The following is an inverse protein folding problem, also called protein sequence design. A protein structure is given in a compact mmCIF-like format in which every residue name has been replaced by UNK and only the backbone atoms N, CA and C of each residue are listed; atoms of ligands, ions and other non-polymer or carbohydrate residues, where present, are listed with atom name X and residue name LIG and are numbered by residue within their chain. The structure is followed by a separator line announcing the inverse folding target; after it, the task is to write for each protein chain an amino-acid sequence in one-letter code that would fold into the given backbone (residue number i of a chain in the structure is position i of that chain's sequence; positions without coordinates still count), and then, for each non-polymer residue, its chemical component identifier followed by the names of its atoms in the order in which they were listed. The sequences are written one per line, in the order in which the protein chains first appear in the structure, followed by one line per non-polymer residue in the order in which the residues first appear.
data_IF_001666664434
#
_entry.id   IF_001666664434
#
_cell.length_a   1.000
_cell.length_b   1.000
_cell.length_c   1.000
_cell.angle_alpha   90.00
_cell.angle_beta   90.00
_cell.angle_gamma   90.00
#
_symmetry.space_group_name_H-M   'P 1'
#
loop_
_entity.id
_entity.type
_entity.pdbx_description
1 polymer ?
#
# COMPACT_ATOMS: atom_id res chain seq x y z
N UNK A 1 14.07 -25.88 19.16
CA UNK A 1 13.69 -25.03 17.51
C UNK A 1 14.95 -25.26 16.44
N UNK A 2 15.72 -25.73 15.77
CA UNK A 2 16.60 -24.91 14.61
C UNK A 2 16.06 -24.00 13.89
N UNK A 3 16.01 -22.35 14.13
CA UNK A 3 15.58 -21.93 12.96
C UNK A 3 16.27 -22.04 11.51
N UNK A 4 15.59 -22.95 10.88
CA UNK A 4 15.98 -22.85 9.38
C UNK A 4 16.10 -21.35 8.38
N UNK A 5 17.17 -21.06 8.26
CA UNK A 5 17.09 -19.58 7.94
C UNK A 5 17.37 -19.49 6.25
N UNK A 6 17.46 -20.81 5.78
CA UNK A 6 17.31 -21.34 4.27
C UNK A 6 15.49 -21.25 3.78
N UNK A 7 15.05 -21.14 4.71
CA UNK A 7 13.32 -21.05 3.88
C UNK A 7 12.47 -20.00 3.92
N UNK A 8 13.30 -18.76 4.18
CA UNK A 8 12.59 -17.37 5.02
C UNK A 8 11.76 -17.34 5.79
N UNK A 9 10.76 -16.30 5.75
CA UNK A 9 10.21 -15.79 6.49
C UNK A 9 8.28 -16.46 6.19
N UNK A 10 8.34 -17.91 7.00
CA UNK A 10 7.23 -18.33 6.71
C UNK A 10 6.64 -18.74 8.63
N UNK A 11 5.42 -18.20 8.55
CA UNK A 11 4.26 -18.07 9.58
C UNK A 11 3.92 -19.42 9.99
N UNK A 12 3.03 -18.60 10.83
CA UNK A 12 2.52 -20.00 11.69
C UNK A 12 1.46 -20.67 11.76
N UNK A 13 0.65 -20.12 10.15
CA UNK A 13 -0.08 -20.67 8.97
C UNK A 13 0.16 -21.14 7.74
N UNK A 14 1.48 -21.75 8.20
CA UNK A 14 2.41 -22.18 6.36
C UNK A 14 2.72 -21.08 5.28
N UNK A 15 2.05 -19.39 5.66
CA UNK A 15 2.57 -18.95 4.51
C UNK A 15 3.51 -18.06 4.62
N UNK A 16 4.23 -18.07 3.47
CA UNK A 16 5.64 -17.40 2.86
C UNK A 16 5.08 -15.53 3.16
N UNK A 17 5.85 -15.05 3.66
CA UNK A 17 5.86 -13.79 4.08
C UNK A 17 6.85 -13.28 3.03
N UNK A 18 7.01 -12.74 1.95
CA UNK A 18 8.36 -12.02 1.31
C UNK A 18 7.94 -11.05 0.73
N UNK A 19 7.07 -10.22 1.35
CA UNK A 19 6.37 -8.69 0.79
C UNK A 19 6.47 -7.91 1.94
N UNK A 20 7.71 -6.67 2.13
CA UNK A 20 7.46 -5.73 2.90
C UNK A 20 6.62 -4.27 1.98
N UNK A 21 5.67 -3.38 3.32
CA UNK A 21 5.39 -2.31 3.10
C UNK A 21 5.93 -1.65 3.98
N UNK A 22 6.27 -1.07 3.84
CA UNK A 22 8.05 0.04 4.36
C UNK A 22 7.18 1.52 4.25
N UNK A 23 6.46 2.25 5.53
CA UNK A 23 5.75 3.49 5.41
C UNK A 23 7.27 4.43 5.32
N UNK A 24 7.00 5.54 4.77
CA UNK A 24 8.58 6.15 5.34
C UNK A 24 8.27 7.70 5.86
N UNK A 25 6.94 8.01 5.81
CA UNK A 25 6.57 9.28 6.81
C UNK A 25 5.06 9.14 6.67
N UNK A 26 4.75 9.70 7.62
CA UNK A 26 3.11 10.29 8.02
C UNK A 26 2.85 11.50 7.53
N UNK A 27 3.16 11.77 6.77
CA UNK A 27 3.00 13.28 6.17
C UNK A 27 2.45 13.07 4.93
N UNK A 28 1.38 13.98 4.17
CA UNK A 28 0.77 13.66 3.30
C UNK A 28 0.56 14.88 2.67
N UNK A 29 0.84 15.47 1.31
CA UNK A 29 0.08 17.24 0.88
C UNK A 29 -1.21 16.73 0.75
N UNK A 30 -1.91 16.00 0.18
CA UNK A 30 -4.02 15.58 0.25
C UNK A 30 -4.39 15.40 1.80
N UNK A 31 -5.34 15.34 1.61
CA UNK A 31 -6.27 15.29 3.01
C UNK A 31 -7.90 14.52 2.57
N UNK A 32 -7.57 13.24 1.67
CA UNK A 32 -8.46 12.14 1.81
C UNK A 32 -9.04 11.90 3.08
N UNK A 33 -10.61 12.34 2.56
CA UNK A 33 -11.36 12.04 3.35
C UNK A 33 -11.85 10.41 3.97
N UNK A 34 -11.67 9.55 2.87
CA UNK A 34 -11.04 8.22 4.00
C UNK A 34 -9.84 8.21 4.26
N UNK A 35 -9.03 8.71 4.24
CA UNK A 35 -7.87 8.56 5.15
C UNK A 35 -7.32 9.52 6.65
N UNK A 36 -7.73 10.68 6.57
CA UNK A 36 -7.86 11.70 7.58
C UNK A 36 -8.76 12.61 7.45
N UNK A 37 -8.98 13.13 8.87
CA UNK A 37 -9.78 14.74 9.22
C UNK A 37 -9.14 15.55 8.26
N UNK A 38 -10.58 16.28 8.10
CA UNK A 38 -10.12 17.84 7.31
C UNK A 38 -9.06 18.53 7.61
N UNK A 39 -8.50 18.70 9.06
CA UNK A 39 -7.91 19.43 9.91
C UNK A 39 -6.51 18.56 9.70
N UNK A 40 -6.30 17.41 9.39
CA UNK A 40 -5.06 16.49 9.65
C UNK A 40 -5.17 15.68 10.78
N UNK A 41 -4.01 15.72 11.16
CA UNK A 41 -3.39 14.75 12.18
C UNK A 41 -2.09 15.13 12.38
N UNK A 42 -1.70 15.25 13.84
CA UNK A 42 -0.23 15.49 14.14
C UNK A 42 0.53 14.56 14.48
N UNK A 43 0.97 15.03 13.19
CA UNK A 43 2.54 14.52 12.67
C UNK A 43 3.43 14.17 13.19
N UNK A 44 4.06 13.31 13.17
CA UNK A 44 5.64 12.97 13.64
C UNK A 44 6.83 13.74 13.81
N UNK A 45 7.44 14.29 14.72
CA UNK A 45 8.74 14.59 14.52
C UNK A 45 9.53 14.20 13.83
N UNK A 46 10.60 14.52 13.20
CA UNK A 46 11.69 13.90 12.52
C UNK A 46 12.77 12.84 13.27
N UNK A 47 12.94 13.38 14.49
CA UNK A 47 13.35 12.18 15.74
C UNK A 47 12.18 11.17 16.20
N UNK A 48 10.98 10.89 15.79
CA UNK A 48 10.10 10.02 15.87
C UNK A 48 10.05 8.47 14.91
N UNK A 49 10.61 9.25 14.07
CA UNK A 49 10.23 8.75 12.90
C UNK A 49 12.12 7.80 12.19
N UNK A 50 11.78 6.78 11.93
CA UNK A 50 12.98 5.96 11.68
C UNK A 50 13.64 7.17 10.73
N UNK A 51 15.42 6.79 10.86
CA UNK A 51 15.84 7.13 9.80
C UNK A 51 16.19 6.60 8.62
N UNK A 52 17.31 7.48 7.59
CA UNK A 52 17.06 6.85 6.32
C UNK A 52 18.09 5.78 6.51
N UNK A 53 18.84 5.47 7.48
CA UNK A 53 19.92 4.30 7.55
C UNK A 53 19.32 3.25 8.89
N UNK A 54 18.36 3.35 9.70
CA UNK A 54 17.67 2.84 10.54
C UNK A 54 17.18 1.82 9.48
N UNK A 55 16.64 2.44 8.22
CA UNK A 55 15.50 1.80 7.27
C UNK A 55 16.26 0.69 6.59
N UNK A 56 17.66 1.37 5.51
CA UNK A 56 18.23 0.60 5.14
C UNK A 56 18.85 -0.59 5.73
N UNK A 57 19.41 -0.81 6.87
CA UNK A 57 19.45 -1.66 7.74
C UNK A 57 18.28 -2.66 8.24
N UNK A 58 17.51 -2.02 8.05
CA UNK A 58 15.98 -3.21 8.23
C UNK A 58 15.93 -3.60 6.85
N UNK A 59 16.03 -3.24 5.51
CA UNK A 59 15.67 -3.49 4.44
C UNK A 59 16.92 -4.56 3.91
N UNK A 60 18.17 -4.93 4.22
CA UNK A 60 19.34 -5.68 4.16
C UNK A 60 18.79 -6.82 5.61
N UNK A 61 18.48 -6.69 6.77
CA UNK A 61 17.92 -7.85 7.54
C UNK A 61 17.10 -8.93 6.83
N UNK A 62 15.53 -7.93 6.42
CA UNK A 62 14.49 -8.21 6.09
C UNK A 62 14.78 -9.32 4.23
N UNK A 63 16.01 -8.96 3.45
CA UNK A 63 15.82 -9.77 2.40
C UNK A 63 16.66 -10.69 2.51
N UNK A 64 17.70 -10.58 3.70
CA UNK A 64 18.47 -11.71 3.94
C UNK A 64 17.72 -12.42 4.45
N UNK A 65 16.12 -12.53 5.17
CA UNK A 65 15.57 -13.10 5.63
C UNK A 65 14.30 -13.48 4.68
N UNK A 66 14.53 -13.27 3.66
CA UNK A 66 13.68 -14.00 2.03
C UNK A 66 12.72 -12.70 1.67
N UNK A 67 12.64 -11.98 2.38
CA UNK A 67 11.67 -10.67 1.42
C UNK A 67 12.33 -10.29 0.18
N UNK A 68 12.16 -10.39 -0.88
CA UNK A 68 11.93 -10.03 -2.26
C UNK A 68 11.37 -8.93 -3.06
N UNK A 69 10.11 -8.07 -2.25
CA UNK A 69 9.80 -7.40 -2.85
C UNK A 69 9.86 -6.18 -1.66
N UNK A 70 9.45 -4.83 -1.70
CA UNK A 70 9.33 -4.24 -0.88
C UNK A 70 8.45 -2.54 -1.46
N UNK A 71 7.38 -1.78 -1.08
CA UNK A 71 6.20 -1.33 -1.76
C UNK A 71 6.44 -0.03 -0.58
N UNK A 72 7.71 0.70 -0.71
CA UNK A 72 7.38 2.37 -0.15
C UNK A 72 6.00 2.98 -0.05
N UNK A 73 5.48 3.22 0.68
CA UNK A 73 4.28 3.96 1.11
C UNK A 73 4.71 5.30 2.34
N UNK A 74 3.44 5.26 2.88
CA UNK A 74 3.50 6.35 4.29
C UNK A 74 2.21 7.66 3.93
N UNK A 75 2.40 8.45 4.30
CA UNK A 75 1.21 9.34 3.40
C UNK A 75 1.48 9.70 2.50
N UNK A 76 2.49 10.92 1.83
CA UNK A 76 3.33 11.04 0.73
C UNK A 76 4.96 10.57 0.45
N UNK A 77 5.31 9.43 0.19
CA UNK A 77 6.91 9.19 -0.18
C UNK A 77 7.63 10.36 -0.39
N UNK A 78 6.99 11.27 -1.40
CA UNK A 78 7.67 11.75 -2.44
C UNK A 78 8.25 13.27 -1.25
N UNK A 79 7.16 13.66 -0.48
CA UNK A 79 7.04 15.02 1.04
C UNK A 79 8.95 14.69 1.77
N UNK A 80 8.93 13.57 1.71
CA UNK A 80 10.40 13.55 2.10
C UNK A 80 11.63 13.31 1.69
N UNK A 81 12.40 14.07 2.63
CA UNK A 81 13.49 14.57 1.78
C UNK A 81 14.59 13.48 1.44
N UNK A 82 15.62 13.39 0.66
CA UNK A 82 16.12 11.83 0.63
C UNK A 82 15.74 10.92 0.34
N UNK A 83 14.33 10.31 -0.46
CA UNK A 83 13.80 9.07 -0.52
C UNK A 83 14.72 8.59 -1.80
N UNK A 84 15.42 10.12 -2.95
CA UNK A 84 15.67 9.28 -3.98
C UNK A 84 17.23 8.73 -3.75
N UNK A 85 18.05 9.08 -2.76
CA UNK A 85 19.17 8.55 -1.94
C UNK A 85 18.97 7.36 -1.59
N UNK A 86 18.01 7.06 -0.71
CA UNK A 86 17.24 5.71 -0.01
C UNK A 86 16.91 5.04 -0.94
N UNK A 87 16.29 5.21 -2.05
CA UNK A 87 16.20 4.19 -3.07
C UNK A 87 17.35 3.87 -3.97
N UNK A 88 18.07 4.82 -3.86
CA UNK A 88 19.35 4.27 -4.74
C UNK A 88 20.00 3.13 -4.23
N UNK A 89 20.44 3.42 -2.54
CA UNK A 89 20.90 2.68 -1.07
C UNK A 89 20.23 1.45 -1.57
N UNK A 90 18.93 1.37 -1.49
CA UNK A 90 18.43 -0.06 -1.38
C UNK A 90 17.88 -0.72 -2.81
N UNK A 91 18.49 -0.24 -4.03
CA UNK A 91 18.66 -0.67 -5.29
C UNK A 91 19.18 -1.33 -5.65
N UNK A 92 20.61 -1.28 -4.76
CA UNK A 92 21.73 -2.47 -4.71
C UNK A 92 21.44 -3.63 -4.63
N UNK A 93 20.85 -4.04 -4.00
CA UNK A 93 19.95 -5.47 -3.64
C UNK A 93 19.20 -5.98 -4.79
N UNK A 94 19.88 -6.50 -5.77
CA UNK A 94 19.29 -6.72 -7.06
C UNK A 94 18.07 -7.51 -7.11
N UNK A 95 17.91 -8.60 -6.10
CA UNK A 95 16.55 -9.33 -6.00
C UNK A 95 15.58 -8.62 -5.38
N UNK A 96 15.95 -7.29 -5.02
CA UNK A 96 14.48 -6.50 -4.62
C UNK A 96 13.79 -6.24 -5.45
N UNK A 97 12.30 -6.63 -5.59
CA UNK A 97 11.31 -5.90 -6.44
C UNK A 97 10.80 -4.26 -5.77
N UNK A 98 11.76 -3.12 -6.15
CA UNK A 98 11.11 -1.95 -5.62
C UNK A 98 9.68 -1.56 -6.26
N UNK A 99 8.65 -1.29 -5.85
CA UNK A 99 7.52 -0.66 -5.65
C UNK A 99 6.99 0.27 -5.10
N UNK A 100 6.32 1.27 -5.77
CA UNK A 100 6.04 2.87 -4.52
C UNK A 100 4.32 2.85 -4.56
N UNK A 101 3.78 3.22 -3.76
CA UNK A 101 2.59 3.80 -3.80
C UNK A 101 2.85 5.32 -3.89
N UNK A 102 2.16 6.15 -4.46
CA UNK A 102 2.01 7.91 -4.62
C UNK A 102 0.63 8.29 -4.91
N UNK A 103 0.51 9.51 -4.46
CA UNK A 103 -0.98 9.97 -4.66
C UNK A 103 -0.96 10.79 -6.19
N UNK A 104 0.80 11.04 -6.63
CA UNK A 104 1.14 11.20 -7.67
C UNK A 104 1.53 13.25 -7.91
N UNK A 105 0.97 13.71 -6.69
CA UNK A 105 1.20 15.21 -6.84
C UNK A 105 2.80 15.69 -7.19
N UNK A 106 3.55 14.45 -6.49
CA UNK A 106 5.02 15.17 -6.78
C UNK A 106 5.81 14.33 -7.66
N UNK A 107 5.26 13.05 -7.18
CA UNK A 107 6.13 12.12 -8.07
C UNK A 107 6.34 12.42 -9.96
N UNK A 108 5.63 13.17 -10.29
CA UNK A 108 6.00 13.58 -12.03
C UNK A 108 7.30 14.28 -12.28
N UNK A 109 7.59 14.93 -10.59
CA UNK A 109 9.02 15.61 -10.59
C UNK A 109 10.32 14.69 -11.06
N UNK A 110 10.13 12.91 -10.52
CA UNK A 110 10.79 12.08 -10.71
C UNK A 110 10.98 11.26 -11.28
N UNK A 111 9.90 10.96 -12.35
CA UNK A 111 9.75 10.33 -13.03
C UNK A 111 11.12 9.57 -13.93
N UNK A 112 12.03 10.75 -14.27
CA UNK A 112 13.11 10.50 -15.56
C UNK A 112 14.29 9.67 -14.23
N UNK A 113 14.47 9.78 -12.65
CA UNK A 113 15.25 9.64 -12.08
C UNK A 113 14.59 8.12 -11.66
N UNK A 114 13.74 8.21 -11.38
CA UNK A 114 13.41 6.50 -11.36
C UNK A 114 12.61 5.75 -12.39
N UNK A 115 12.85 5.80 -13.71
CA UNK A 115 13.12 5.38 -14.90
C UNK A 115 14.84 5.14 -15.39
N UNK A 116 15.42 6.25 -14.66
CA UNK A 116 16.90 5.96 -14.91
C UNK A 116 17.62 4.54 -13.80
N UNK A 117 16.98 4.53 -12.95
CA UNK A 117 17.48 3.32 -11.96
C UNK A 117 16.23 1.92 -12.57
N UNK A 118 15.41 2.22 -13.18
CA UNK A 118 14.79 1.16 -13.75
C UNK A 118 13.76 0.93 -12.35
N UNK A 119 12.90 1.86 -11.42
CA UNK A 119 11.99 1.68 -10.79
C UNK A 119 10.82 2.24 -11.01
N UNK A 120 9.79 1.19 -11.78
CA UNK A 120 9.01 1.50 -12.84
C UNK A 120 7.31 1.04 -12.62
N UNK A 121 7.43 0.46 -11.00
CA UNK A 121 6.19 -0.34 -11.02
C UNK A 121 5.77 0.90 -9.38
N UNK A 122 4.72 1.32 -10.19
CA UNK A 122 3.86 2.42 -9.29
C UNK A 122 2.47 2.16 -9.17
N UNK A 123 2.10 1.98 -7.94
CA UNK A 123 0.35 2.11 -7.19
C UNK A 123 0.08 3.93 -7.02
N UNK A 124 -1.04 4.25 -8.30
CA UNK A 124 -1.31 5.80 -8.14
C UNK A 124 -2.08 5.21 -7.42
N UNK A 125 -2.85 6.58 -6.80
CA UNK A 125 -3.76 6.66 -6.10
C UNK A 125 -4.64 7.41 -6.84
N UNK A 126 -5.65 7.44 -7.24
CA UNK A 126 -6.61 8.64 -8.32
C UNK A 126 -8.12 7.87 -7.99
N UNK A 127 -8.99 8.56 -7.18
CA UNK A 127 -10.73 8.08 -6.73
C UNK A 127 -11.90 8.73 -7.77
N UNK A 128 -11.02 9.17 -8.56
CA UNK A 128 -12.34 10.04 -9.29
C UNK A 128 -11.53 10.44 -10.66
N UNK A 129 -12.26 10.61 -11.94
CA UNK A 129 -11.40 11.65 -13.06
C UNK A 129 -12.50 12.94 -13.48
N UNK A 130 -13.28 13.05 -12.29
CA UNK A 130 -14.12 14.50 -11.99
C UNK A 130 -13.42 15.17 -11.09
N UNK A 131 -12.60 16.60 -11.67
CA UNK A 131 -11.77 17.57 -10.94
C UNK A 131 -12.61 18.06 -9.70
N UNK A 132 -13.94 18.20 -9.85
CA UNK A 132 -14.81 18.52 -8.60
C UNK A 132 -14.55 17.54 -8.04
N UNK A 133 -15.18 16.12 -7.99
CA UNK A 133 -15.08 15.08 -6.73
C UNK A 133 -13.76 15.01 -6.54
N UNK A 134 -12.61 14.70 -7.23
CA UNK A 134 -11.21 14.75 -7.03
C UNK A 134 -11.01 15.82 -5.45
N UNK A 135 -11.34 16.73 -6.04
CA UNK A 135 -11.28 17.73 -5.00
C UNK A 135 -11.96 17.74 -3.85
N UNK A 136 -13.15 17.45 -3.50
CA UNK A 136 -13.91 17.04 -2.78
C UNK A 136 -13.39 15.58 -1.71
N UNK A 137 -13.07 14.56 -2.40
CA UNK A 137 -12.09 13.59 -1.79
C UNK A 137 -11.08 14.08 -1.21
N UNK A 138 -9.80 14.62 -1.94
CA UNK A 138 -8.56 14.87 -1.45
C UNK A 138 -8.49 15.94 -0.84
N UNK A 139 -9.38 16.77 -0.72
CA UNK A 139 -9.76 18.47 -0.10
C UNK A 139 -8.70 19.29 -0.73
N UNK A 140 -8.14 19.03 -1.99
CA UNK A 140 -7.16 19.72 -2.46
C UNK A 140 -7.40 19.69 -4.13
N UNK A 141 -6.89 21.08 -4.48
CA UNK A 141 -6.83 21.02 -5.66
C UNK A 141 -5.65 21.24 -6.89
N UNK A 142 -5.51 19.95 -6.63
CA UNK A 142 -4.08 18.86 -8.08
C UNK A 142 -4.48 18.26 -8.34
N UNK A 143 -6.17 18.11 -9.31
CA UNK A 143 -6.35 16.87 -10.45
C UNK A 143 -5.21 16.99 -11.14
N UNK A 144 -5.27 18.31 -11.90
CA UNK A 144 -4.45 18.68 -13.09
C UNK A 144 -3.01 17.57 -13.65
N UNK A 145 -2.23 18.12 -11.99
CA UNK A 145 -0.76 17.67 -11.61
C UNK A 145 -1.05 15.93 -11.44
N UNK A 146 -2.29 15.23 -11.10
CA UNK A 146 -2.09 14.32 -11.02
C UNK A 146 -1.90 13.13 -12.17
N UNK A 147 -3.22 13.55 -12.85
CA UNK A 147 -3.51 13.47 -14.33
C UNK A 147 -2.18 13.47 -15.57
N UNK A 148 -1.61 14.94 -15.06
CA UNK A 148 -0.27 14.76 -16.27
C UNK A 148 0.75 13.67 -15.63
N UNK A 149 0.83 13.63 -14.55
CA UNK A 149 1.52 12.30 -13.84
C UNK A 149 0.73 11.07 -14.51
N UNK A 150 0.26 10.75 -14.19
CA UNK A 150 -0.30 9.33 -14.51
C UNK A 150 -0.22 9.35 -16.48
N UNK A 151 -0.40 10.26 -17.34
CA UNK A 151 -0.23 10.12 -18.95
C UNK A 151 1.11 9.97 -19.37
N UNK A 152 2.26 10.91 -18.19
CA UNK A 152 3.76 10.73 -18.26
C UNK A 152 4.04 9.36 -17.38
N UNK A 153 3.81 8.90 -16.97
CA UNK A 153 4.29 7.03 -16.46
C UNK A 153 3.83 6.69 -17.90
N UNK A 154 2.46 6.83 -18.34
CA UNK A 154 2.48 6.14 -19.62
C UNK A 154 3.22 6.06 -20.78
N UNK A 155 3.29 7.35 -20.84
CA UNK A 155 4.19 7.26 -22.29
C UNK A 155 5.75 7.21 -21.89
N UNK A 156 6.07 6.68 -20.72
CA UNK A 156 7.30 6.38 -20.22
C UNK A 156 7.10 4.96 -19.86
N UNK A 157 6.17 4.29 -20.24
CA UNK A 157 5.84 2.44 -19.91
C UNK A 157 6.37 2.38 -18.46
N UNK A 158 5.70 3.09 -17.85
CA UNK A 158 5.86 2.49 -16.27
C UNK A 158 4.40 1.55 -15.75
N UNK A 159 4.92 0.96 -15.10
CA UNK A 159 3.78 -0.41 -14.70
C UNK A 159 3.06 0.32 -13.66
N UNK A 160 1.86 0.57 -14.44
CA UNK A 160 1.03 1.39 -13.45
C UNK A 160 0.25 0.78 -13.12
N UNK A 161 -0.57 1.15 -11.91
CA UNK A 161 -1.53 0.15 -10.95
C UNK A 161 -2.32 1.88 -10.13
N UNK A 162 -3.86 1.75 -10.74
CA UNK A 162 -4.91 2.81 -10.48
C UNK A 162 -5.26 2.53 -9.62
N UNK A 163 -5.42 2.81 -7.96
CA UNK A 163 -6.20 2.10 -7.07
C UNK A 163 -6.83 3.64 -6.65
N UNK A 164 -8.08 3.35 -7.10
CA UNK A 164 -9.35 3.80 -6.46
C UNK A 164 -10.74 3.19 -5.18
N UNK A 165 -9.93 3.72 -3.91
CA UNK A 165 -11.28 4.04 -2.93
C UNK A 165 -12.77 4.04 -3.53
N UNK A 166 -13.51 3.14 -3.32
CA UNK A 166 -14.60 2.99 -3.18
C UNK A 166 -15.41 3.69 -2.16
N UNK A 167 -15.87 5.00 -1.96
CA UNK A 167 -17.02 5.44 -0.96
C UNK A 167 -18.41 5.53 -1.26
N UNK A 168 -19.16 5.25 -0.52
CA UNK A 168 -20.69 4.59 -0.91
C UNK A 168 -21.41 6.71 -1.08
N UNK A 169 -21.72 6.74 -2.23
CA UNK A 169 -22.65 8.31 -2.09
C UNK A 169 -21.11 9.35 -2.42
N UNK A 170 -20.42 8.82 -3.05
CA UNK A 170 -19.41 9.95 -3.26
C UNK A 170 -18.88 9.68 -5.05
N UNK A 171 -18.07 8.91 -4.71
CA UNK A 171 -17.53 8.52 -5.89
C UNK A 171 -18.11 6.87 -7.07
N UNK A 172 -19.03 6.36 -6.43
CA UNK A 172 -19.74 4.87 -7.31
C UNK A 172 -19.38 5.35 -8.67
N UNK A 173 -20.27 6.42 -9.21
CA UNK A 173 -20.42 6.79 -10.25
C UNK A 173 -18.95 6.70 -11.33
N UNK A 174 -17.85 6.92 -10.77
CA UNK A 174 -16.34 6.65 -11.25
C UNK A 174 -15.90 5.49 -11.45
N UNK A 175 -16.43 4.26 -11.27
CA UNK A 175 -16.24 3.07 -11.60
C UNK A 175 -16.15 2.65 -12.87
N UNK A 176 -16.75 3.00 -13.75
CA UNK A 176 -16.73 3.02 -15.26
C UNK A 176 -15.89 4.10 -16.15
N UNK A 177 -15.95 5.16 -15.65
CA UNK A 177 -14.52 5.94 -16.19
C UNK A 177 -13.69 5.70 -15.82
N UNK A 178 -12.94 5.48 -14.11
CA UNK A 178 -12.17 5.02 -14.10
C UNK A 178 -11.30 3.20 -14.81
N UNK A 179 -12.45 2.65 -15.02
CA UNK A 179 -11.91 1.00 -15.46
C UNK A 179 -11.68 1.37 -16.83
N UNK A 180 -12.76 2.43 -17.90
CA UNK A 180 -12.28 2.51 -19.02
C UNK A 180 -10.45 3.30 -19.18
N UNK A 181 -10.05 3.78 -18.66
CA UNK A 181 -8.41 4.00 -18.30
C UNK A 181 -8.07 3.00 -18.96
N UNK A 182 -8.42 1.44 -18.85
CA UNK A 182 -7.70 0.25 -19.07
C UNK A 182 -7.93 0.03 -20.42
N UNK A 183 -8.65 0.54 -21.23
CA UNK A 183 -9.28 -0.14 -22.19
C UNK A 183 -8.09 0.74 -23.66
N UNK A 184 -7.41 2.01 -23.45
CA UNK A 184 -6.52 2.68 -23.96
C UNK A 184 -5.21 1.93 -23.79
N UNK A 185 -4.79 2.34 -22.43
CA UNK A 185 -3.67 1.59 -21.83
C UNK A 185 -3.75 0.59 -21.45
N UNK A 186 -2.46 0.48 -21.12
CA UNK A 186 -1.85 -1.26 -20.69
C UNK A 186 -1.45 -0.68 -19.01
N UNK A 187 -2.71 -0.13 -18.32
CA UNK A 187 -3.08 -0.04 -16.41
C UNK A 187 -3.29 -0.98 -15.85
N UNK A 188 -3.25 -1.24 -15.06
CA UNK A 188 -4.32 -2.32 -13.95
C UNK A 188 -5.38 -1.14 -13.28
N UNK A 189 -6.55 -0.87 -13.22
CA UNK A 189 -7.68 -0.12 -12.40
C UNK A 189 -7.73 -1.44 -11.36
N UNK A 190 -7.70 -0.50 -9.68
CA UNK A 190 -8.12 -1.35 -8.72
C UNK A 190 -8.81 -0.26 -8.42
N UNK A 191 -10.11 -1.33 -7.62
CA UNK A 191 -11.34 -0.60 -7.16
C UNK A 191 -11.34 -1.41 -5.83
N UNK A 192 -10.94 -0.42 -4.33
CA UNK A 192 -10.68 -0.77 -3.13
C UNK A 192 -11.94 -1.26 -2.41
N UNK A 193 -12.37 -1.93 -1.63
CA UNK A 193 -13.66 -1.41 0.03
C UNK A 193 -12.76 -0.44 0.63
N UNK A 194 -13.63 0.71 1.13
CA UNK A 194 -13.12 1.12 2.05
C UNK A 194 -12.90 0.87 3.34
N UNK A 195 -11.89 1.20 4.26
CA UNK A 195 -11.58 0.34 5.26
C UNK A 195 -11.60 1.74 6.45
N UNK A 196 -11.40 1.20 7.93
CA UNK A 196 -12.51 2.10 8.65
C UNK A 196 -10.81 2.62 8.91
N UNK A 197 -9.87 3.36 8.49
CA UNK A 197 -8.99 3.96 8.94
C UNK A 197 -8.44 5.39 8.48
N UNK A 198 -9.41 5.69 8.94
CA UNK A 198 -9.82 7.07 8.64
C UNK A 198 -9.56 8.41 9.81
N UNK A 199 -8.62 7.92 10.77
CA UNK A 199 -7.91 8.78 11.83
C UNK A 199 -8.67 9.33 12.97
N UNK A 200 -10.61 8.76 12.45
CA UNK A 200 -11.19 8.91 13.56
C UNK A 200 -11.91 8.52 14.23
N UNK A 201 -11.72 7.01 14.32
CA UNK A 201 -12.65 5.87 14.59
C UNK A 201 -14.25 5.83 14.09
N UNK A 202 -14.15 6.47 13.52
CA UNK A 202 -16.01 6.62 12.67
C UNK A 202 -15.75 5.16 12.04
N UNK A 203 -17.64 4.77 12.34
CA UNK A 203 -17.95 3.80 11.50
C UNK A 203 -18.07 4.28 9.87
N UNK A 204 -17.88 3.38 9.03
CA UNK A 204 -17.95 3.90 7.57
C UNK A 204 -19.15 2.57 7.02
N UNK A 205 -20.23 2.86 6.27
CA UNK A 205 -21.12 2.59 5.10
C UNK A 205 -20.28 1.86 4.07
N UNK A 206 -19.79 0.62 3.95
CA UNK A 206 -19.03 0.25 2.60
C UNK A 206 -19.78 -0.41 1.65
N UNK A 207 -19.19 0.11 0.82
CA UNK A 207 -19.60 -0.60 -0.47
C UNK A 207 -18.97 -2.16 -0.72
N UNK A 208 -19.52 -3.24 -0.94
CA UNK A 208 -19.19 -4.70 -0.80
C UNK A 208 -18.19 -4.67 -2.12
N UNK A 209 -17.04 -5.99 -2.06
CA UNK A 209 -16.23 -6.00 -3.32
C UNK A 209 -17.50 -6.88 -4.44
N UNK A 210 -18.68 -7.42 -3.74
CA UNK A 210 -19.76 -7.50 -4.94
C UNK A 210 -20.89 -6.57 -5.28
N UNK A 211 -21.15 -5.53 -4.36
CA UNK A 211 -21.68 -4.31 -4.70
C UNK A 211 -20.61 -3.34 -6.14
N UNK A 212 -19.30 -3.44 -5.81
CA UNK A 212 -18.11 -2.86 -6.68
C UNK A 212 -18.41 -3.68 -8.52
N UNK A 213 -18.30 -4.99 -8.52
CA UNK A 213 -18.62 -6.02 -8.75
C UNK A 213 -19.96 -5.45 -9.94
N UNK A 214 -21.16 -5.37 -9.46
CA UNK A 214 -22.42 -5.22 -9.74
C UNK A 214 -21.92 -3.70 -10.75
N UNK A 215 -21.59 -2.65 -10.38
CA UNK A 215 -21.06 -1.62 -10.67
C UNK A 215 -20.65 -1.54 -12.33
N UNK A 216 -19.27 -2.48 -12.13
CA UNK A 216 -18.78 -2.88 -13.84
C UNK A 216 -19.62 -3.71 -14.59
N UNK A 217 -20.46 -4.57 -14.28
CA UNK A 217 -21.62 -5.40 -14.97
C UNK A 217 -22.61 -4.47 -15.41
N UNK A 218 -22.78 -3.37 -14.83
CA UNK A 218 -23.61 -2.50 -15.50
C UNK A 218 -22.79 -1.27 -16.68
N UNK A 219 -21.57 -1.35 -16.96
CA UNK A 219 -20.59 -1.11 -17.88
C UNK A 219 -20.23 -2.09 -18.92
N UNK A 220 -19.50 -2.84 -18.77
CA UNK A 220 -19.18 -4.37 -19.20
C UNK A 220 -19.97 -5.31 -19.22
N UNK A 221 -20.07 -5.69 -20.56
CA UNK A 221 -21.29 -7.41 -20.34
C UNK A 221 -20.95 -8.62 -19.68
N UNK A 222 -19.26 -8.67 -19.78
CA UNK A 222 -18.90 -9.37 -18.84
C UNK A 222 -17.52 -9.27 -18.85
N UNK A 223 -17.03 -9.60 -17.49
CA UNK A 223 -15.85 -9.88 -16.72
C UNK A 223 -15.16 -11.25 -17.07
N UNK A 224 -13.97 -11.19 -17.21
CA UNK A 224 -13.04 -12.33 -17.70
C UNK A 224 -12.76 -12.60 -16.03
N UNK A 225 -12.57 -13.72 -15.27
CA UNK A 225 -11.55 -13.43 -14.24
C UNK A 225 -10.50 -14.27 -14.71
N UNK A 226 -9.30 -13.14 -14.32
CA UNK A 226 -7.50 -13.54 -14.29
C UNK A 226 -7.98 -14.69 -12.82
N UNK A 227 -6.85 -15.80 -13.03
CA UNK A 227 -6.79 -16.57 -12.03
C UNK A 227 -5.91 -15.86 -11.02
N UNK A 228 -6.25 -15.51 -9.90
CA UNK A 228 -5.44 -15.24 -8.46
C UNK A 228 -4.36 -15.99 -8.36
N UNK A 229 -2.83 -15.40 -7.88
CA UNK A 229 -2.12 -15.82 -7.57
C UNK A 229 -1.44 -16.02 -5.86
N UNK A 230 -0.75 -16.84 -5.18
CA UNK A 230 -0.67 -16.61 -4.35
C UNK A 230 0.10 -15.28 -3.87
N UNK A 231 -0.35 -14.69 -2.52
CA UNK A 231 -0.12 -12.92 -2.34
C UNK A 231 -0.86 -11.80 -3.33
N UNK A 232 -1.52 -12.30 -4.05
CA UNK A 232 -2.75 -11.31 -4.83
C UNK A 232 -3.70 -10.81 -3.86
N UNK A 233 -4.18 -9.54 -4.05
CA UNK A 233 -4.94 -8.86 -3.22
C UNK A 233 -6.41 -8.81 -3.82
N UNK A 234 -5.81 -8.14 -5.16
CA UNK A 234 -6.62 -7.96 -6.07
C UNK A 234 -7.87 -9.38 -7.03
N UNK A 235 -9.05 -9.73 -6.74
CA UNK A 235 -9.49 -10.20 -8.19
C UNK A 235 -9.39 -9.68 -9.44
N UNK A 236 -8.70 -10.03 -10.28
CA UNK A 236 -8.59 -9.22 -11.39
C UNK A 236 -9.99 -9.81 -12.70
N UNK A 237 -9.82 -9.20 -13.39
CA UNK A 237 -10.67 -9.30 -14.85
C UNK A 237 -10.39 -8.58 -16.05
N UNK A 238 -9.97 -9.43 -17.08
CA UNK A 238 -10.28 -9.24 -18.30
C UNK A 238 -11.33 -8.76 -19.09
N UNK A 239 -11.48 -7.50 -19.17
CA UNK A 239 -12.77 -6.64 -20.29
C UNK A 239 -12.41 -7.02 -22.01
N UNK A 240 -13.52 -7.91 -22.49
CA UNK A 240 -12.66 -7.31 -23.68
C UNK A 240 -12.38 -6.41 -24.78
N UNK A 241 -11.74 -6.44 -25.29
CA UNK A 241 -11.06 -5.04 -26.07
C UNK A 241 -9.84 -4.18 -25.23
N UNK A 242 -9.75 -4.42 -23.79
CA UNK A 242 -8.98 -3.67 -22.98
C UNK A 242 -7.69 -4.24 -23.20
N UNK A 243 -6.66 -3.25 -23.08
CA UNK A 243 -5.36 -3.49 -23.10
C UNK A 243 -4.68 -3.66 -21.55
N UNK A 244 -5.25 -3.19 -20.45
CA UNK A 244 -4.63 -3.32 -19.42
C UNK A 244 -6.02 -4.39 -18.87
N UNK A 245 -6.02 -4.24 -17.33
CA UNK A 245 -6.83 -5.09 -16.57
C UNK A 245 -7.80 -4.42 -15.47
N UNK A 246 -8.88 -5.15 -15.03
CA UNK A 246 -9.70 -4.53 -13.57
C UNK A 246 -9.35 -5.46 -12.39
N UNK A 247 -9.72 -4.42 -11.22
CA UNK A 247 -9.58 -5.51 -10.00
C UNK A 247 -10.22 -4.74 -8.84
N UNK A 248 -10.69 -5.51 -8.28
CA UNK A 248 -11.46 -5.63 -6.98
C UNK A 248 -10.63 -5.87 -5.87
N UNK A 249 -10.63 -5.19 -4.72
CA UNK A 249 -9.48 -5.37 -3.80
C UNK A 249 -10.93 -5.45 -2.87
N UNK A 250 -11.06 -6.75 -2.36
CA UNK A 250 -12.12 -6.97 -1.02
C UNK A 250 -11.37 -6.60 0.35
N UNK A 251 -11.03 -5.51 0.42
CA UNK A 251 -9.85 -4.91 1.65
C UNK A 251 -10.98 -4.79 3.27
N UNK A 252 -12.18 -4.51 2.76
CA UNK A 252 -13.39 -4.72 4.53
C UNK A 252 -13.67 -5.64 4.22
N UNK A 253 -14.03 -6.43 3.52
CA UNK A 253 -14.34 -8.06 3.31
C UNK A 253 -13.36 -9.36 3.75
N UNK A 254 -12.07 -8.90 3.55
CA UNK A 254 -10.92 -9.59 3.77
C UNK A 254 -10.95 -11.05 3.27
N UNK A 255 -11.10 -11.00 2.03
CA UNK A 255 -11.18 -12.54 1.34
C UNK A 255 -9.96 -13.32 1.29
N UNK A 256 -8.84 -12.05 0.77
CA UNK A 256 -7.75 -12.31 0.79
C UNK A 256 -6.64 -12.90 1.61
N UNK A 257 -7.14 -13.06 2.79
CA UNK A 257 -6.28 -13.01 3.95
C UNK A 257 -5.57 -14.27 3.85
N UNK A 258 -6.07 -15.32 3.76
CA UNK A 258 -5.41 -16.58 3.87
C UNK A 258 -4.46 -16.79 2.79
N UNK A 259 -3.85 -15.52 1.84
CA UNK A 259 -2.72 -16.20 1.21
C UNK A 259 -1.80 -14.81 1.65
N UNK A 260 -1.91 -13.84 2.62
CA UNK A 260 -1.25 -12.85 2.81
C UNK A 260 -0.05 -13.24 2.73
N UNK A 261 1.23 -12.32 2.45
CA UNK A 261 2.82 -12.76 2.37
C UNK A 261 2.95 -11.35 3.04
N UNK A 262 2.51 -10.38 3.43
CA UNK A 262 3.00 -9.02 3.29
C UNK A 262 3.35 -8.46 5.05
N UNK A 263 4.33 -7.93 5.47
CA UNK A 263 5.12 -7.82 6.98
C UNK A 263 4.66 -6.11 6.42
N UNK A 264 4.33 -5.07 7.41
CA UNK A 264 4.65 -3.55 7.17
C UNK A 264 5.60 -3.33 8.56
N UNK A 265 6.16 -2.07 8.23
CA UNK A 265 6.73 -1.58 8.93
C UNK A 265 6.26 0.59 8.79
N UNK A 266 5.44 0.56 9.97
CA UNK A 266 5.23 2.23 10.05
C UNK A 266 6.26 2.98 10.01
N UNK A 267 6.39 4.26 10.05
CA UNK A 267 7.00 5.72 9.66
C UNK A 267 7.64 5.95 11.14
N UNK A 268 6.74 5.62 11.92
CA UNK A 268 7.36 5.79 13.52
C UNK A 268 7.95 4.61 13.69
N UNK A 269 8.41 3.18 13.02
CA UNK A 269 8.79 1.85 12.86
C UNK A 269 8.02 0.85 14.60
N UNK A 270 7.24 0.55 13.95
CA UNK A 270 6.25 -0.28 14.58
C UNK A 270 6.42 -1.08 13.33
N UNK A 271 6.57 -2.54 14.15
CA UNK A 271 5.96 -3.63 13.13
C UNK A 271 4.46 -4.09 13.39
N UNK A 272 3.84 -3.89 11.90
CA UNK A 272 2.20 -4.95 11.93
C UNK A 272 2.54 -6.05 10.85
N UNK A 273 2.08 -7.22 11.73
CA UNK A 273 2.09 -8.41 10.91
C UNK A 273 0.45 -8.43 10.24
N UNK A 274 -0.39 -7.53 10.28
CA UNK A 274 -1.63 -7.59 9.66
C UNK A 274 -1.78 -5.73 9.68
N UNK A 275 -2.90 -5.53 8.85
CA UNK A 275 -3.46 -4.18 8.67
C UNK A 275 -4.01 -3.68 9.77
N UNK A 276 -4.77 -4.50 10.11
CA UNK A 276 -5.73 -4.71 11.73
C UNK A 276 -5.42 -4.82 12.86
N UNK A 277 -4.09 -5.43 12.97
CA UNK A 277 -3.35 -4.74 14.52
C UNK A 277 -3.07 -3.75 14.48
N UNK A 278 -3.08 -3.64 15.66
CA UNK A 278 -2.56 -2.12 16.47
C UNK A 278 -0.93 -1.94 16.96
N UNK A 279 -0.17 -2.51 16.13
CA UNK A 279 1.35 -2.75 15.98
C UNK A 279 1.88 -3.90 17.35
N UNK A 280 2.76 -4.48 16.96
CA UNK A 280 3.21 -5.53 17.75
C UNK A 280 4.10 -5.39 18.27
N UNK A 281 4.78 -4.39 17.70
CA UNK A 281 6.38 -4.28 18.06
C UNK A 281 6.96 -3.08 18.06
N UNK A 282 7.54 -2.37 18.75
CA UNK A 282 8.16 -0.96 18.47
C UNK A 282 9.58 -1.86 18.22
N UNK A 283 9.76 -1.60 17.09
CA UNK A 283 10.98 -1.83 16.17
C UNK A 283 12.17 -1.13 16.63
N UNK A 284 11.59 0.48 16.41
CA UNK A 284 12.39 1.16 16.33
C UNK A 284 13.52 1.45 17.65
N UNK A 285 12.60 1.30 18.96
CA UNK A 285 13.05 1.44 20.15
C UNK A 285 14.16 0.71 19.75
N UNK A 286 13.70 -0.87 19.90
CA UNK A 286 14.65 -1.65 19.66
C UNK A 286 16.18 -1.54 18.63
N UNK A 287 16.26 -0.82 17.37
CA UNK A 287 16.88 -0.88 16.96
C UNK A 287 17.98 0.17 17.48
N UNK A 288 17.40 0.99 18.34
CA UNK A 288 18.22 2.61 18.94
C UNK A 288 18.73 1.76 20.66
N UNK A 289 18.53 0.61 20.88
CA UNK A 289 18.93 0.19 21.88
C UNK A 289 20.32 -0.82 21.38
N UNK A 290 21.19 -0.67 20.51
CA UNK A 290 22.27 -1.27 20.03
C UNK A 290 22.25 -2.63 19.77
N UNK A 291 21.12 -3.00 19.01
CA UNK A 291 20.75 -4.60 19.56
C UNK A 291 21.74 -4.73 18.00
N UNK A 292 22.33 -6.17 17.86
CA UNK A 292 22.71 -7.13 16.89
C UNK A 292 21.96 -7.20 16.04
N UNK A 293 21.85 -7.36 14.45
CA UNK A 293 21.46 -7.93 13.54
C UNK A 293 20.83 -8.84 13.97
N UNK A 294 21.61 -9.95 14.10
CA UNK A 294 21.14 -11.33 14.98
C UNK A 294 20.04 -11.42 15.39
N UNK A 295 19.68 -10.77 16.54
CA UNK A 295 18.83 -10.21 17.98
C UNK A 295 17.41 -9.88 16.45
N UNK A 296 17.73 -8.79 15.89
CA UNK A 296 16.70 -8.20 15.01
C UNK A 296 15.96 -9.31 14.21
N UNK A 297 16.86 -10.15 13.46
CA UNK A 297 16.53 -11.14 12.88
C UNK A 297 15.48 -12.22 13.85
N UNK A 298 16.35 -12.77 15.11
CA UNK A 298 15.14 -13.29 16.01
C UNK A 298 13.91 -12.97 16.20
N UNK A 299 13.85 -11.60 16.48
CA UNK A 299 12.50 -10.74 16.91
C UNK A 299 11.66 -10.85 15.53
N UNK A 300 11.89 -10.59 14.56
CA UNK A 300 11.22 -10.54 13.70
C UNK A 300 10.45 -11.88 13.18
N UNK A 301 11.31 -13.06 13.20
CA UNK A 301 10.90 -14.54 13.06
C UNK A 301 9.86 -14.75 13.82
N UNK A 302 10.17 -14.56 15.50
CA UNK A 302 8.90 -14.62 16.64
C UNK A 302 7.78 -13.93 16.66
N UNK A 303 7.64 -12.39 15.61
CA UNK A 303 6.64 -11.93 15.87
C UNK A 303 5.71 -12.59 14.27
N UNK A 304 6.48 -13.25 13.36
CA UNK A 304 5.78 -13.81 12.17
C UNK A 304 5.49 -14.97 12.81
N UNK A 305 5.77 -15.93 13.51
CA UNK A 305 5.03 -16.95 14.13
C UNK A 305 3.96 -16.52 15.03
N UNK A 306 3.70 -15.29 15.07
CA UNK A 306 2.74 -15.04 16.12
C UNK A 306 1.28 -14.29 15.25
N UNK A 307 1.32 -14.36 13.76
CA UNK A 307 0.80 -13.16 13.07
C UNK A 307 -0.92 -14.18 13.18
N UNK A 308 -1.90 -13.30 13.24
CA UNK A 308 -3.57 -13.76 13.28
C UNK A 308 -3.83 -14.00 11.76
N UNK A 309 -4.70 -15.27 11.85
CA UNK A 309 -5.29 -16.04 11.08
C UNK A 309 -5.79 -15.19 9.58
N UNK A 310 -6.73 -14.41 10.16
CA UNK A 310 -6.94 -13.13 9.51
C UNK A 310 -6.96 -11.62 9.32
N UNK A 311 -7.60 -10.93 8.91
CA UNK A 311 -8.06 -9.35 9.70
C UNK A 311 -8.99 -9.34 10.79
N UNK A 312 -9.90 -10.00 10.94
CA UNK A 312 -10.92 -10.05 11.73
C UNK A 312 -10.33 -10.34 13.18
N UNK A 313 -9.84 -12.03 12.88
CA UNK A 313 -8.88 -12.39 14.42
C UNK A 313 -7.92 -11.26 14.80
N UNK A 314 -7.32 -10.51 13.92
CA UNK A 314 -5.90 -9.80 14.02
C UNK A 314 -7.18 -7.92 14.63
N UNK A 315 -8.03 -7.79 14.30
CA UNK A 315 -9.09 -6.77 15.09
C UNK A 315 -9.53 -6.94 16.41
N UNK A 316 -10.44 -8.50 16.21
CA UNK A 316 -10.86 -9.16 18.02
C UNK A 316 -9.64 -8.73 18.79
N UNK A 317 -8.24 -9.03 18.48
CA UNK A 317 -7.24 -9.12 19.41
C UNK A 317 -6.92 -7.91 19.86
N UNK A 318 -7.15 -6.55 19.13
CA UNK A 318 -7.11 -5.23 19.18
C UNK A 318 -7.14 -4.90 21.04
N UNK A 319 -5.78 -4.04 21.46
CA UNK A 319 -6.26 -3.40 22.92
C UNK A 319 -7.56 -1.75 22.50
N UNK A 320 -7.04 -1.57 21.85
CA UNK A 320 -7.44 -0.20 20.76
C UNK A 320 -8.33 -0.16 20.44
N UNK A 321 -9.63 0.39 19.84
CA UNK A 321 -10.39 0.78 18.66
C UNK A 321 -9.77 1.61 17.49
N UNK A 322 -10.17 0.62 16.29
CA UNK A 322 -9.36 1.44 15.01
C UNK A 322 -9.69 3.06 14.88
N UNK A 323 -8.47 3.99 15.32
CA UNK A 323 -8.80 5.32 15.27
C UNK A 323 -7.24 5.44 14.39
N UNK A 324 -6.51 4.78 13.65
CA UNK A 324 -5.63 5.45 13.05
C UNK A 324 -5.71 5.70 11.59
N UNK A 325 -4.97 6.61 11.34
CA UNK A 325 -4.95 6.91 9.98
C UNK A 325 -4.40 6.19 8.99
N UNK A 326 -4.77 6.03 8.08
CA UNK A 326 -4.10 5.40 6.62
C UNK A 326 -2.50 6.20 6.72
N UNK A 327 -2.58 7.17 6.91
CA UNK A 327 -1.35 7.71 6.71
C UNK A 327 -0.19 7.39 7.62
N UNK A 328 -0.31 6.72 8.74
CA UNK A 328 0.36 6.17 9.45
C UNK A 328 0.67 4.77 10.27
N UNK A 329 0.08 3.93 9.30
CA UNK A 329 -0.08 2.63 8.82
C UNK A 329 0.89 2.50 7.87
N UNK A 330 0.78 3.08 6.69
CA UNK A 330 1.39 2.67 5.57
C UNK A 330 0.39 2.38 4.69
N UNK A 331 -0.86 3.26 4.31
CA UNK A 331 -1.37 2.97 3.09
C UNK A 331 -1.27 2.12 1.42
#
# INVERSE_FOLDING_TARGET
MKLNLSEGLIDNHGRKVDYLRLAVTDRCNLRCTYCMPAEGIAYLQEKQLLSWEEMARLVKILVDLGINKIRLTGGEPFLRKGIMDFLEEIHQHKSLDICITSNGVLLGEYLDQLDQMGIRKINLSLDSLDPARFNDITRRDEFDKVLSTLHRMIDLNFKVKINAVVMKGKNEQDIISLANLAKGHQVSVRFIEEMPFNGKGEKIETLTWLDIKQELLKGFSLLDEIPMQQGDTAQRYQINGFKGDVGIIAAHSRTFCGTCNRLRITAKGEVKTCLYDDGVFDLKTYLRSGVSDEEIRKVLINLNQKRPVDGFEAENNRKVIINESMTTIGG
#
